data_IF_961289676954
#
_entry.id   IF_961289676954
#
_cell.length_a   1.000
_cell.length_b   1.000
_cell.length_c   1.000
_cell.angle_alpha   90.00
_cell.angle_beta   90.00
_cell.angle_gamma   90.00
#
_symmetry.space_group_name_H-M   'P 1'
#
loop_
_entity.id
_entity.type
_entity.pdbx_description
1 polymer ?
#
# COMPACT_ATOMS: atom_id res chain seq x y z
N UNK A 1 -19.04 -30.24 25.45
CA UNK A 1 -19.49 -31.97 25.03
C UNK A 1 -18.33 -32.43 24.98
N UNK A 2 -18.21 -33.64 25.54
CA UNK A 2 -17.04 -34.58 26.24
C UNK A 2 -17.50 -35.76 25.20
N UNK A 3 -16.29 -35.90 24.09
CA UNK A 3 -16.88 -37.23 24.18
C UNK A 3 -15.54 -38.45 24.21
N UNK A 4 -16.42 -39.68 25.26
CA UNK A 4 -15.51 -40.54 25.70
C UNK A 4 -15.56 -41.80 24.63
N UNK A 5 -14.20 -42.18 24.33
CA UNK A 5 -14.16 -43.30 23.63
C UNK A 5 -13.82 -44.78 24.31
N UNK A 6 -14.76 -45.76 24.65
CA UNK A 6 -14.19 -46.66 25.21
C UNK A 6 -13.34 -47.63 25.06
N UNK A 7 -12.09 -47.98 25.99
CA UNK A 7 -11.44 -49.73 25.62
C UNK A 7 -12.68 -50.69 25.26
N UNK A 8 -12.27 -51.68 24.16
CA UNK A 8 -13.08 -52.99 24.74
C UNK A 8 -11.64 -53.82 24.66
N UNK A 9 -11.73 -54.56 25.90
CA UNK A 9 -10.28 -55.83 25.74
C UNK A 9 -10.88 -56.86 25.53
N UNK A 10 -10.89 -57.87 24.57
CA UNK A 10 -10.80 -59.40 24.37
C UNK A 10 -10.09 -60.17 24.85
N UNK A 11 -10.49 -60.78 25.95
CA UNK A 11 -9.22 -61.94 25.97
C UNK A 11 -10.11 -63.31 25.35
N UNK A 12 -8.78 -63.69 24.69
CA UNK A 12 -9.25 -65.68 24.56
C UNK A 12 -7.91 -66.33 24.18
N UNK A 13 -7.82 -67.40 24.85
CA UNK A 13 -6.45 -68.23 25.34
C UNK A 13 -6.72 -69.53 24.24
N UNK A 14 -6.30 -69.77 23.39
CA UNK A 14 -5.82 -71.27 23.33
C UNK A 14 -4.48 -71.25 22.40
N UNK A 15 -4.16 -72.37 23.29
CA UNK A 15 -3.02 -72.92 23.52
C UNK A 15 -3.12 -74.45 21.80
N UNK A 16 -1.93 -74.62 20.84
CA UNK A 16 -1.48 -75.40 20.12
C UNK A 16 -0.42 -75.42 19.37
N UNK A 17 0.77 -76.18 20.02
CA UNK A 17 2.14 -76.48 19.61
C UNK A 17 1.76 -77.25 18.39
N UNK A 18 2.87 -76.20 16.67
CA UNK A 18 3.96 -77.42 16.02
C UNK A 18 4.82 -76.10 16.19
N UNK A 19 6.06 -76.88 15.48
CA UNK A 19 7.23 -76.48 14.85
C UNK A 19 7.50 -77.02 13.77
N UNK A 20 9.13 -76.95 12.71
CA UNK A 20 9.19 -75.62 12.22
C UNK A 20 8.99 -75.56 11.08
N UNK A 21 8.89 -74.75 10.46
CA UNK A 21 9.71 -74.21 8.93
C UNK A 21 10.42 -73.09 9.35
N UNK A 22 11.45 -72.92 9.06
CA UNK A 22 12.68 -71.95 8.94
C UNK A 22 12.29 -71.54 7.15
N UNK A 23 11.67 -70.73 6.94
CA UNK A 23 11.74 -69.69 6.02
C UNK A 23 13.03 -68.46 6.47
N UNK A 24 13.58 -68.29 5.65
CA UNK A 24 14.61 -66.76 5.52
C UNK A 24 13.68 -66.01 4.83
N UNK A 25 12.65 -65.32 5.49
CA UNK A 25 12.13 -64.06 5.25
C UNK A 25 13.20 -63.40 5.08
N UNK A 26 14.15 -63.21 4.09
CA UNK A 26 14.69 -61.86 4.11
C UNK A 26 13.78 -60.70 3.86
N UNK A 27 13.49 -60.46 4.77
CA UNK A 27 12.79 -59.22 5.07
C UNK A 27 13.80 -57.87 3.98
N UNK A 28 13.72 -57.93 3.02
CA UNK A 28 14.02 -56.28 2.00
C UNK A 28 13.69 -55.48 2.89
N UNK A 29 14.23 -55.15 3.53
CA UNK A 29 14.05 -53.36 4.59
C UNK A 29 14.62 -52.46 3.36
N UNK A 30 13.68 -52.60 2.20
CA UNK A 30 13.53 -51.37 1.70
C UNK A 30 12.53 -50.44 2.01
N UNK A 31 12.82 -49.79 3.24
CA UNK A 31 12.64 -48.39 3.73
C UNK A 31 13.59 -47.76 2.94
N UNK A 32 12.96 -46.79 1.98
CA UNK A 32 13.55 -45.93 1.12
C UNK A 32 12.94 -44.84 1.81
N UNK A 33 14.30 -44.48 2.43
CA UNK A 33 14.25 -43.11 3.58
C UNK A 33 13.56 -42.16 3.07
N UNK A 34 12.45 -41.58 3.14
CA UNK A 34 11.77 -40.92 2.53
C UNK A 34 12.71 -39.57 2.91
N UNK A 35 12.77 -39.33 0.50
CA UNK A 35 13.78 -38.30 0.65
C UNK A 35 12.92 -36.83 0.83
N UNK A 36 13.34 -36.35 1.34
CA UNK A 36 12.82 -34.68 1.26
C UNK A 36 13.47 -33.66 1.83
N UNK A 37 13.20 -32.30 1.29
CA UNK A 37 14.23 -30.98 1.66
C UNK A 37 13.76 -30.45 2.74
N UNK A 38 14.14 -30.34 3.78
CA UNK A 38 14.24 -29.87 5.06
C UNK A 38 14.13 -28.07 4.78
N UNK A 39 13.16 -27.50 4.62
CA UNK A 39 12.99 -25.97 4.67
C UNK A 39 12.88 -25.43 6.13
N UNK A 40 12.89 -26.03 7.48
CA UNK A 40 12.11 -25.55 8.66
C UNK A 40 12.79 -24.26 9.13
N UNK A 41 13.51 -23.54 8.29
CA UNK A 41 14.67 -22.62 8.80
C UNK A 41 14.49 -20.94 7.85
N UNK A 42 13.03 -20.61 7.69
CA UNK A 42 12.86 -19.32 7.04
C UNK A 42 12.98 -19.06 5.94
N UNK A 43 12.87 -19.63 4.76
CA UNK A 43 12.47 -19.42 3.52
C UNK A 43 11.31 -18.68 3.29
N UNK A 44 10.82 -17.13 3.52
CA UNK A 44 9.44 -16.62 3.38
C UNK A 44 8.86 -16.76 1.74
N UNK A 45 7.74 -16.16 1.36
CA UNK A 45 7.22 -16.91 -0.14
C UNK A 45 7.86 -15.53 -1.00
N UNK A 46 8.49 -14.39 -0.22
CA UNK A 46 9.01 -13.33 -1.13
C UNK A 46 9.87 -12.75 -0.52
N UNK A 47 11.21 -11.93 -0.93
CA UNK A 47 11.70 -11.06 -0.63
C UNK A 47 11.79 -9.58 -1.60
N UNK A 48 11.75 -8.49 -0.52
CA UNK A 48 11.97 -7.10 -1.27
C UNK A 48 13.23 -6.06 -0.59
N UNK A 49 14.06 -6.29 -1.74
CA UNK A 49 15.30 -5.44 -1.93
C UNK A 49 15.49 -4.30 -2.60
N UNK A 50 15.77 -3.93 -1.90
CA UNK A 50 16.11 -2.38 -2.45
C UNK A 50 17.42 -1.87 -3.77
N UNK A 51 16.78 -1.07 -4.39
CA UNK A 51 17.57 -0.57 -6.07
C UNK A 51 18.84 -0.34 -5.23
N UNK A 52 19.17 0.70 -3.88
CA UNK A 52 20.63 0.81 -4.26
C UNK A 52 21.44 0.34 -2.89
N UNK A 53 22.49 -0.29 -2.66
CA UNK A 53 22.68 -0.90 -1.53
C UNK A 53 22.37 -1.88 -1.11
N UNK A 54 21.84 -2.83 -2.29
CA UNK A 54 20.79 -4.13 -1.32
C UNK A 54 21.54 -5.09 -0.62
N UNK A 55 21.05 -4.82 0.88
CA UNK A 55 21.13 -5.80 1.65
C UNK A 55 21.02 -7.17 0.74
N UNK A 56 21.62 -8.07 1.40
CA UNK A 56 21.80 -9.89 0.98
C UNK A 56 20.68 -10.28 1.39
N UNK A 57 19.65 -11.02 0.42
CA UNK A 57 18.86 -12.02 1.79
C UNK A 57 19.79 -13.44 1.71
N UNK A 58 19.07 -14.07 3.07
CA UNK A 58 20.27 -14.70 3.51
C UNK A 58 18.81 -16.05 4.59
N UNK A 59 19.10 -17.38 3.81
CA UNK A 59 18.23 -18.28 4.20
C UNK A 59 18.94 -19.76 4.40
N UNK A 60 18.09 -20.87 5.22
CA UNK A 60 18.98 -22.20 5.46
C UNK A 60 18.10 -22.96 4.79
N UNK A 61 18.90 -24.09 3.79
CA UNK A 61 18.65 -25.17 3.44
C UNK A 61 19.38 -26.41 3.97
N UNK A 62 18.61 -27.16 4.08
CA UNK A 62 18.93 -29.02 5.04
C UNK A 62 17.83 -29.40 4.12
N UNK A 63 18.37 -30.83 3.36
CA UNK A 63 18.21 -31.60 2.87
C UNK A 63 18.86 -33.21 2.91
N UNK A 64 17.78 -34.10 2.83
CA UNK A 64 18.47 -35.21 2.60
C UNK A 64 18.85 -35.70 1.30
N UNK A 65 18.59 -35.01 0.29
CA UNK A 65 19.34 -35.40 -0.97
C UNK A 65 20.05 -34.24 -1.19
N UNK A 66 21.30 -34.08 -2.46
CA UNK A 66 21.71 -33.42 -3.04
C UNK A 66 20.70 -31.88 -3.68
N UNK A 67 21.12 -30.90 -3.12
CA UNK A 67 20.39 -29.77 -3.56
C UNK A 67 20.65 -28.37 -4.48
N UNK A 68 19.90 -28.15 -5.17
CA UNK A 68 20.40 -26.73 -5.63
C UNK A 68 19.33 -25.53 -6.05
N UNK A 69 19.88 -24.33 -5.66
CA UNK A 69 18.81 -23.00 -5.56
C UNK A 69 19.22 -22.09 -7.36
N UNK A 70 18.14 -22.33 -7.60
CA UNK A 70 18.61 -21.24 -8.99
C UNK A 70 17.30 -20.46 -9.41
N UNK A 71 17.64 -19.50 -10.56
CA UNK A 71 16.65 -18.06 -10.89
C UNK A 71 16.89 -18.39 -12.24
N UNK A 72 16.24 -16.77 -12.92
CA UNK A 72 16.47 -17.29 -14.51
C UNK A 72 17.62 -16.14 -14.36
N UNK A 73 17.72 -14.91 -13.81
CA UNK A 73 18.37 -14.06 -14.03
C UNK A 73 19.98 -13.60 -13.79
N UNK A 74 21.01 -12.99 -14.03
CA UNK A 74 22.21 -12.82 -13.62
C UNK A 74 22.32 -11.49 -13.21
N UNK A 75 21.23 -10.69 -12.62
CA UNK A 75 21.52 -9.45 -11.56
C UNK A 75 21.44 -9.69 -10.04
N UNK A 76 21.66 -10.85 -9.73
CA UNK A 76 22.24 -11.61 -8.61
C UNK A 76 23.19 -12.53 -8.79
N UNK A 77 23.91 -13.04 -7.32
CA UNK A 77 24.35 -14.11 -7.39
C UNK A 77 23.90 -14.98 -5.86
N UNK A 78 24.20 -16.09 -5.98
CA UNK A 78 23.41 -17.25 -4.68
C UNK A 78 24.67 -18.11 -4.54
N UNK A 79 25.17 -18.33 -3.33
CA UNK A 79 26.12 -18.78 -2.85
C UNK A 79 25.96 -19.46 -1.47
N UNK A 80 25.85 -20.83 -0.80
CA UNK A 80 26.45 -21.70 -2.08
C UNK A 80 25.05 -21.62 -3.28
N UNK A 81 25.27 -21.86 -4.07
CA UNK A 81 23.57 -22.60 -5.49
C UNK A 81 23.45 -23.72 -4.70
N UNK A 82 24.25 -25.01 -4.34
CA UNK A 82 24.40 -26.39 -4.57
C UNK A 82 24.92 -26.42 -3.16
N UNK A 83 24.17 -27.72 -2.60
CA UNK A 83 25.01 -28.81 -1.37
C UNK A 83 24.23 -30.04 -1.25
N UNK A 84 25.33 -30.54 -0.28
CA UNK A 84 25.05 -32.10 0.08
C UNK A 84 23.98 -32.84 1.02
N UNK A 85 23.68 -33.56 0.74
CA UNK A 85 22.49 -34.28 1.76
C UNK A 85 23.28 -34.02 3.34
N UNK A 86 22.25 -33.87 4.15
CA UNK A 86 22.61 -34.13 5.49
C UNK A 86 23.05 -32.98 6.44
N UNK A 87 23.91 -31.67 5.69
CA UNK A 87 24.40 -30.38 6.25
C UNK A 87 23.58 -29.67 6.04
N UNK A 88 23.46 -28.39 7.04
CA UNK A 88 22.89 -27.49 6.74
C UNK A 88 23.29 -26.45 6.41
N UNK A 89 23.06 -25.75 5.08
CA UNK A 89 23.56 -24.54 4.57
C UNK A 89 23.51 -23.52 4.55
N UNK A 90 23.87 -22.15 4.85
CA UNK A 90 23.21 -20.73 4.49
C UNK A 90 23.66 -20.30 3.44
N UNK A 91 22.39 -20.27 2.65
CA UNK A 91 22.39 -19.69 1.46
C UNK A 91 22.32 -18.18 1.20
N UNK A 92 23.39 -17.41 0.74
CA UNK A 92 23.11 -15.87 0.80
C UNK A 92 23.01 -15.77 -1.03
N UNK A 93 21.94 -14.84 -1.20
CA UNK A 93 21.70 -13.74 -2.55
C UNK A 93 21.98 -12.90 -2.47
N UNK A 94 23.05 -12.09 -3.43
CA UNK A 94 23.25 -11.21 -3.41
C UNK A 94 23.00 -10.33 -4.89
N UNK A 95 22.36 -9.41 -4.79
CA UNK A 95 21.70 -8.45 -5.89
C UNK A 95 22.38 -7.33 -5.84
N UNK A 96 23.08 -7.32 -7.45
CA UNK A 96 23.54 -5.96 -8.09
C UNK A 96 22.52 -4.76 -7.58
N UNK A 97 23.12 -3.74 -7.70
CA UNK A 97 22.76 -2.56 -7.80
C UNK A 97 21.16 -2.46 -9.03
N UNK A 98 20.61 -1.88 -9.05
CA UNK A 98 19.37 -1.23 -9.96
C UNK A 98 19.35 -0.49 -10.36
N UNK A 99 19.71 -0.12 -11.79
CA UNK A 99 19.91 1.17 -12.04
C UNK A 99 18.73 2.05 -12.77
N UNK A 100 17.91 1.03 -13.12
CA UNK A 100 16.47 0.48 -14.08
C UNK A 100 15.30 1.64 -13.16
N UNK A 101 14.52 1.94 -14.20
CA UNK A 101 13.51 2.39 -12.96
C UNK A 101 12.28 1.64 -12.53
N UNK A 102 12.46 0.62 -13.29
CA UNK A 102 11.50 -0.42 -12.84
C UNK A 102 12.16 -1.50 -11.84
N UNK A 103 10.90 -1.97 -11.51
CA UNK A 103 11.18 -3.01 -10.41
C UNK A 103 11.89 -4.26 -11.33
N UNK A 104 12.36 -5.19 -10.69
CA UNK A 104 12.84 -6.38 -11.58
C UNK A 104 12.50 -7.51 -10.36
N UNK A 105 11.81 -8.53 -11.34
CA UNK A 105 11.35 -10.03 -10.18
C UNK A 105 12.07 -10.86 -11.11
N UNK A 106 12.41 -11.61 -10.01
CA UNK A 106 12.37 -13.03 -10.26
C UNK A 106 11.78 -14.03 -9.58
N UNK A 107 11.59 -15.44 -10.00
CA UNK A 107 11.24 -16.68 -9.20
C UNK A 107 12.12 -17.67 -8.86
N UNK A 108 12.59 -17.82 -7.89
CA UNK A 108 14.12 -18.88 -7.42
C UNK A 108 13.13 -19.94 -6.88
N UNK A 109 13.90 -21.03 -7.11
CA UNK A 109 13.55 -22.35 -7.01
C UNK A 109 14.85 -22.99 -6.28
N UNK A 110 14.21 -23.88 -5.13
CA UNK A 110 15.18 -24.76 -4.93
C UNK A 110 14.49 -26.14 -4.61
N UNK A 111 15.42 -26.88 -5.43
CA UNK A 111 15.20 -28.69 -5.64
C UNK A 111 15.93 -29.40 -5.15
N UNK A 112 16.07 -31.02 -5.25
CA UNK A 112 16.84 -31.69 -5.30
C UNK A 112 16.05 -32.65 -6.34
N UNK A 113 16.70 -33.90 -6.45
CA UNK A 113 16.82 -34.79 -7.47
C UNK A 113 14.74 -35.67 -7.20
N UNK A 114 14.78 -35.72 -6.36
CA UNK A 114 13.34 -36.13 -6.22
C UNK A 114 11.90 -35.37 -5.09
N UNK A 115 12.31 -34.11 -5.71
CA UNK A 115 11.41 -32.71 -5.20
C UNK A 115 11.75 -31.20 -5.79
N UNK A 116 10.47 -31.19 -6.33
CA UNK A 116 10.38 -29.75 -6.72
C UNK A 116 9.66 -29.25 -5.47
N UNK A 117 11.24 -28.26 -4.85
CA UNK A 117 11.14 -27.73 -3.73
C UNK A 117 10.39 -26.60 -3.24
N UNK A 118 10.85 -25.61 -2.76
CA UNK A 118 9.87 -24.63 -2.57
C UNK A 118 10.48 -23.56 -3.45
N UNK A 119 9.69 -23.03 -3.94
CA UNK A 119 9.69 -21.30 -4.94
C UNK A 119 9.31 -19.99 -3.90
N UNK A 120 10.60 -18.89 -4.03
CA UNK A 120 10.06 -17.78 -3.48
C UNK A 120 10.30 -16.79 -4.73
N UNK A 121 9.49 -15.74 -4.43
CA UNK A 121 9.71 -14.31 -5.43
C UNK A 121 10.94 -13.36 -4.89
N UNK A 122 12.20 -13.21 -5.96
CA UNK A 122 13.17 -11.84 -5.33
C UNK A 122 12.61 -11.07 -6.21
N UNK A 123 12.01 -9.66 -5.70
CA UNK A 123 11.59 -8.41 -6.23
C UNK A 123 12.66 -7.19 -5.70
N UNK A 124 13.75 -6.50 -6.71
CA UNK A 124 14.47 -5.63 -6.30
C UNK A 124 13.69 -4.24 -6.60
N UNK A 125 13.88 -3.76 -6.04
CA UNK A 125 12.97 -2.11 -6.08
C UNK A 125 13.51 -1.51 -7.46
N UNK A 126 12.96 -0.63 -8.25
CA UNK A 126 14.01 -0.12 -9.33
C UNK A 126 13.80 1.59 -8.99
N UNK A 127 14.68 2.22 -9.70
CA UNK A 127 14.80 3.94 -9.06
C UNK A 127 13.83 4.95 -9.57
N UNK A 128 12.51 4.44 -9.82
CA UNK A 128 11.61 5.58 -9.92
C UNK A 128 11.00 5.85 -8.96
N UNK A 129 11.26 7.07 -8.69
CA UNK A 129 10.02 8.09 -7.88
C UNK A 129 9.14 9.33 -8.17
N UNK A 130 8.44 9.39 -7.32
CA UNK A 130 7.39 10.27 -7.82
C UNK A 130 6.98 10.81 -6.86
N UNK A 131 6.93 12.10 -6.20
CA UNK A 131 6.58 12.59 -4.89
C UNK A 131 5.74 14.17 -5.42
N UNK A 132 5.08 14.70 -4.42
CA UNK A 132 4.56 15.62 -4.86
C UNK A 132 4.63 16.38 -3.68
N UNK A 133 4.47 17.65 -3.93
CA UNK A 133 4.64 19.04 -2.66
C UNK A 133 4.20 20.20 -2.27
N UNK A 134 3.64 20.60 -1.70
CA UNK A 134 2.60 21.44 -1.35
C UNK A 134 0.78 21.46 -2.39
N UNK A 135 0.32 21.76 -1.03
CA UNK A 135 -1.14 21.71 -1.77
C UNK A 135 -1.21 22.98 -0.84
N UNK A 136 -1.60 24.18 -0.92
CA UNK A 136 -2.35 25.36 -0.37
C UNK A 136 -4.20 25.56 -0.57
N UNK A 137 -4.50 25.96 0.46
CA UNK A 137 -6.10 26.05 0.36
C UNK A 137 -6.18 27.26 -0.82
N UNK A 138 -7.11 27.60 -1.43
CA UNK A 138 -7.66 27.51 -2.26
C UNK A 138 -8.37 28.82 -2.00
N UNK A 139 -8.29 30.18 -1.79
CA UNK A 139 -9.09 30.97 -1.67
C UNK A 139 -10.95 30.84 -2.49
N UNK A 140 -11.89 31.14 -1.50
CA UNK A 140 -12.81 31.30 -2.01
C UNK A 140 -13.44 31.80 -3.66
N UNK A 141 -12.61 33.05 -3.82
CA UNK A 141 -12.95 33.55 -4.75
C UNK A 141 -12.21 33.10 -6.37
N UNK A 142 -11.20 31.67 -5.78
CA UNK A 142 -10.84 31.03 -7.63
C UNK A 142 -9.67 31.84 -7.52
N UNK A 143 -8.54 31.57 -6.66
CA UNK A 143 -7.01 31.65 -7.56
C UNK A 143 -6.42 30.47 -7.99
N UNK A 144 -5.12 30.56 -8.47
CA UNK A 144 -4.69 29.34 -9.39
C UNK A 144 -3.22 28.88 -7.79
N UNK A 145 -3.56 27.81 -7.72
CA UNK A 145 -2.29 27.52 -6.68
C UNK A 145 -1.59 26.55 -7.92
N UNK A 146 -0.23 26.11 -7.40
CA UNK A 146 0.73 25.72 -7.71
C UNK A 146 1.46 24.79 -7.08
N UNK A 147 1.85 23.28 -7.15
CA UNK A 147 2.51 22.42 -6.45
C UNK A 147 3.55 22.00 -7.51
N UNK A 148 4.70 21.17 -6.51
CA UNK A 148 5.68 20.31 -7.50
C UNK A 148 5.73 18.94 -7.36
N UNK A 149 6.23 18.73 -8.51
CA UNK A 149 6.26 17.43 -8.69
C UNK A 149 7.35 16.50 -8.96
N UNK A 150 8.36 16.40 -7.66
CA UNK A 150 9.43 15.62 -7.53
C UNK A 150 9.23 14.20 -8.16
N UNK A 151 10.24 14.14 -9.70
CA UNK A 151 10.16 12.57 -10.62
C UNK A 151 11.41 12.72 -11.19
N UNK A 152 11.80 11.54 -11.55
CA UNK A 152 12.91 11.16 -12.36
C UNK A 152 11.71 10.05 -13.40
N UNK A 153 10.56 10.19 -13.91
CA UNK A 153 10.15 9.24 -14.62
C UNK A 153 8.68 10.56 -15.13
N UNK A 154 8.58 9.60 -16.56
CA UNK A 154 6.94 10.29 -17.03
C UNK A 154 6.08 10.28 -16.04
N UNK A 155 5.18 11.33 -15.84
CA UNK A 155 3.79 10.80 -15.37
C UNK A 155 2.96 12.20 -15.86
N UNK A 156 1.81 11.82 -15.21
CA UNK A 156 0.72 12.32 -15.73
C UNK A 156 -0.50 13.02 -14.58
N UNK A 157 -1.20 14.03 -14.77
CA UNK A 157 -1.71 14.56 -13.69
C UNK A 157 -3.51 14.73 -14.93
N UNK A 158 -4.39 14.28 -13.75
CA UNK A 158 -6.21 14.88 -14.15
C UNK A 158 -6.77 15.26 -12.63
N UNK A 159 -7.65 16.35 -13.19
CA UNK A 159 -9.08 16.28 -12.24
C UNK A 159 -9.61 14.88 -11.94
N UNK A 160 -9.60 14.19 -10.69
CA UNK A 160 -10.51 13.12 -11.01
C UNK A 160 -11.91 13.12 -9.98
N UNK A 161 -11.90 14.23 -9.06
CA UNK A 161 -13.21 14.88 -8.74
C UNK A 161 -13.13 16.28 -8.39
N UNK A 162 -14.31 16.96 -8.59
CA UNK A 162 -14.41 18.45 -8.50
C UNK A 162 -13.74 19.15 -9.97
N UNK A 163 -14.13 18.99 -11.04
CA UNK A 163 -14.25 19.09 -12.42
C UNK A 163 -14.70 19.99 -12.72
N UNK A 164 -16.13 20.34 -12.25
CA UNK A 164 -17.07 21.33 -12.63
C UNK A 164 -16.41 22.53 -12.32
N UNK A 165 -15.85 22.81 -10.72
CA UNK A 165 -14.93 23.83 -10.44
C UNK A 165 -13.40 24.37 -10.68
N UNK A 166 -13.00 22.91 -10.44
CA UNK A 166 -11.16 22.69 -10.70
C UNK A 166 -10.80 22.30 -12.04
N UNK A 167 -9.79 22.62 -12.37
CA UNK A 167 -9.37 22.96 -13.56
C UNK A 167 -7.46 22.81 -13.51
N UNK A 168 -6.88 21.97 -14.26
CA UNK A 168 -5.33 21.90 -14.51
C UNK A 168 -5.15 23.11 -15.73
N UNK A 169 -4.41 24.27 -14.97
CA UNK A 169 -4.25 25.24 -16.00
C UNK A 169 -3.15 25.17 -16.92
N UNK A 170 -2.37 24.33 -15.94
CA UNK A 170 -1.09 23.60 -16.90
C UNK A 170 -0.18 23.13 -16.05
N UNK A 171 0.99 21.78 -16.54
CA UNK A 171 1.43 20.91 -15.83
C UNK A 171 0.63 19.32 -16.13
N UNK A 172 -0.63 19.19 -16.32
CA UNK A 172 -1.17 17.96 -17.01
C UNK A 172 -0.20 17.02 -16.97
N UNK A 173 1.33 17.19 -17.34
CA UNK A 173 2.03 15.59 -17.81
C UNK A 173 3.50 16.39 -17.53
N UNK A 174 4.60 15.77 -17.45
CA UNK A 174 5.64 15.86 -17.09
C UNK A 174 6.82 14.80 -17.27
N UNK A 175 8.13 14.82 -17.75
CA UNK A 175 8.68 13.51 -17.79
C UNK A 175 9.73 13.37 -17.14
N UNK A 176 10.26 14.89 -15.87
CA UNK A 176 10.96 14.66 -14.77
C UNK A 176 10.48 15.56 -13.82
N UNK A 177 11.42 16.61 -12.86
CA UNK A 177 10.46 17.40 -12.08
C UNK A 177 10.00 18.28 -12.93
N UNK A 178 8.27 18.67 -12.33
CA UNK A 178 7.91 19.52 -12.85
C UNK A 178 7.03 19.90 -12.04
N UNK A 179 6.00 21.02 -12.37
CA UNK A 179 4.92 21.80 -11.87
C UNK A 179 3.61 21.62 -11.96
N UNK A 180 1.92 21.56 -11.29
CA UNK A 180 1.07 21.48 -11.95
C UNK A 180 0.35 22.94 -11.32
N UNK A 181 -0.23 23.66 -12.44
CA UNK A 181 -0.76 24.91 -11.90
C UNK A 181 -2.19 24.31 -11.66
N UNK A 182 -3.47 24.65 -11.07
CA UNK A 182 -5.04 24.54 -10.82
C UNK A 182 -5.50 25.50 -10.67
N UNK A 183 -6.62 26.03 -11.31
CA UNK A 183 -7.16 27.16 -10.97
C UNK A 183 -8.68 26.64 -10.75
N UNK A 184 -9.58 27.17 -10.09
CA UNK A 184 -10.81 27.13 -9.52
C UNK A 184 -11.62 28.32 -10.17
N UNK A 185 -12.92 28.22 -10.24
CA UNK A 185 -14.19 28.72 -9.95
C UNK A 185 -14.22 29.23 -8.64
N UNK A 186 -14.77 30.95 -8.37
CA UNK A 186 -15.39 31.36 -7.28
C UNK A 186 -16.05 30.57 -6.51
N UNK A 187 -16.13 30.37 -5.43
CA UNK A 187 -17.34 29.30 -4.90
C UNK A 187 -18.00 30.28 -4.01
N UNK A 188 -19.65 30.01 -4.09
CA UNK A 188 -20.26 31.09 -3.13
C UNK A 188 -21.47 30.43 -2.44
N UNK A 189 -20.63 29.09 -2.28
CA UNK A 189 -21.14 28.14 -0.85
C UNK A 189 -20.37 27.91 0.15
N UNK A 190 -20.66 26.44 0.67
CA UNK A 190 -19.69 26.29 1.68
C UNK A 190 -18.22 25.48 1.19
N UNK A 191 -17.43 25.62 1.95
CA UNK A 191 -16.17 24.99 1.67
C UNK A 191 -16.12 23.58 0.94
N UNK A 192 -15.39 23.46 -0.05
CA UNK A 192 -15.36 22.07 -1.05
C UNK A 192 -14.15 21.76 -1.50
N UNK A 193 -14.29 20.67 -1.58
CA UNK A 193 -12.47 19.23 -1.95
C UNK A 193 -12.83 19.20 -3.18
N UNK A 194 -11.67 19.10 -3.99
CA UNK A 194 -11.23 18.31 -5.21
C UNK A 194 -10.05 17.29 -5.34
N UNK A 195 -10.04 16.86 -6.14
CA UNK A 195 -8.45 15.62 -6.05
C UNK A 195 -8.26 15.68 -7.11
N UNK A 196 -6.82 16.01 -7.48
CA UNK A 196 -5.78 15.82 -8.90
C UNK A 196 -5.23 14.55 -8.40
N UNK A 197 -5.42 14.17 -8.94
CA UNK A 197 -4.66 12.43 -9.64
C UNK A 197 -3.17 12.59 -10.26
N UNK A 198 -2.48 11.85 -10.37
CA UNK A 198 -0.99 11.94 -10.75
C UNK A 198 -0.60 10.59 -10.60
N UNK A 199 -0.47 10.34 -12.06
CA UNK A 199 -0.15 8.77 -12.47
C UNK A 199 1.47 8.60 -12.76
N UNK A 200 1.44 7.26 -12.58
CA UNK A 200 2.95 7.41 -12.86
C UNK A 200 3.04 6.66 -14.62
N UNK A 201 4.48 6.57 -15.09
CA UNK A 201 4.85 6.42 -16.68
C UNK A 201 3.91 5.18 -16.83
N UNK A 202 3.33 4.44 -16.29
CA UNK A 202 2.80 3.22 -16.35
C UNK A 202 1.08 3.36 -16.71
N UNK A 203 0.83 4.71 -16.16
CA UNK A 203 -1.03 5.03 -16.01
C UNK A 203 -1.42 5.00 -14.48
N UNK A 204 -0.55 3.86 -13.80
CA UNK A 204 -0.86 3.52 -12.78
C UNK A 204 -0.71 5.09 -11.26
N UNK A 205 -1.56 4.97 -10.41
CA UNK A 205 -2.19 5.88 -9.34
C UNK A 205 -0.90 6.23 -8.58
N UNK A 206 0.09 7.21 -8.77
CA UNK A 206 0.48 7.45 -7.77
C UNK A 206 0.56 8.32 -6.75
N UNK A 207 -0.23 9.42 -6.86
CA UNK A 207 -0.57 10.07 -5.77
C UNK A 207 -1.91 10.84 -5.89
N UNK A 208 -2.64 10.98 -5.12
CA UNK A 208 -3.88 12.31 -4.85
C UNK A 208 -3.58 13.10 -4.02
N UNK A 209 -3.89 14.23 -4.78
CA UNK A 209 -3.74 15.83 -4.09
C UNK A 209 -5.21 16.14 -3.73
N UNK A 210 -5.41 16.28 -2.54
CA UNK A 210 -6.86 17.35 -2.19
C UNK A 210 -6.85 18.74 -2.65
N UNK A 211 -7.20 19.48 -3.20
CA UNK A 211 -7.48 20.75 -3.60
C UNK A 211 -8.96 21.59 -2.39
N UNK A 212 -8.34 21.98 -1.83
CA UNK A 212 -9.70 22.27 -0.92
C UNK A 212 -10.15 24.10 -1.16
N UNK A 213 -11.35 24.22 -1.35
CA UNK A 213 -11.42 25.68 -1.68
C UNK A 213 -12.18 26.08 -0.74
N UNK A 214 -11.87 27.55 0.15
CA UNK A 214 -12.98 27.80 1.04
C UNK A 214 -14.08 28.23 0.23
N UNK A 215 -15.27 28.31 1.30
CA UNK A 215 -16.58 28.63 1.45
C UNK A 215 -16.48 30.26 1.57
N UNK A 216 -17.54 30.66 1.38
CA UNK A 216 -18.13 31.63 1.90
C UNK A 216 -18.24 31.98 3.52
N UNK A 217 -17.59 32.86 4.27
CA UNK A 217 -18.19 33.27 5.78
C UNK A 217 -18.83 34.57 5.58
N UNK A 218 -20.04 34.44 6.18
CA UNK A 218 -20.73 35.49 6.68
C UNK A 218 -20.93 35.08 8.35
N UNK A 219 -20.23 35.30 8.85
CA UNK A 219 -20.99 35.48 10.66
C UNK A 219 -20.96 36.81 11.27
N UNK A 220 -22.65 37.37 11.03
CA UNK A 220 -22.85 38.12 12.24
C UNK A 220 -22.97 37.78 13.75
N UNK A 221 -22.34 38.69 14.30
CA UNK A 221 -22.73 38.34 15.80
C UNK A 221 -23.82 38.81 16.50
N UNK A 222 -24.86 37.81 16.24
CA UNK A 222 -26.48 38.01 16.27
C UNK A 222 -26.62 37.04 17.68
N UNK A 223 -26.84 37.44 18.05
CA UNK A 223 -27.56 36.89 19.41
C UNK A 223 -28.24 35.18 18.97
N UNK A 224 -27.78 33.95 19.70
CA UNK A 224 -27.97 32.53 19.57
C UNK A 224 -29.51 32.53 18.97
N UNK A 225 -29.83 31.72 18.26
CA UNK A 225 -31.60 31.59 18.21
C UNK A 225 -32.30 32.55 17.67
N UNK A 226 -31.61 32.88 16.95
CA UNK A 226 -33.00 34.55 16.16
C UNK A 226 -33.70 35.24 16.99
N UNK A 227 -33.17 35.28 18.45
CA UNK A 227 -33.46 36.30 19.63
C UNK A 227 -33.35 37.74 18.54
N UNK A 228 -34.69 38.16 18.79
CA UNK A 228 -34.71 39.32 17.95
C UNK A 228 -34.12 40.76 19.58
N UNK A 229 -33.09 41.22 18.46
CA UNK A 229 -33.04 42.85 19.52
C UNK A 229 -33.80 43.51 20.42
N UNK A 230 -34.28 44.11 20.92
CA UNK A 230 -35.74 44.48 22.21
C UNK A 230 -35.07 45.61 21.53
N UNK A 231 -35.70 46.94 20.55
CA UNK A 231 -35.28 48.38 20.60
C UNK A 231 -36.55 49.07 21.71
N UNK A 232 -35.88 49.71 22.78
CA UNK A 232 -37.20 50.17 23.80
C UNK A 232 -37.18 51.54 23.44
N UNK A 233 -38.72 52.25 23.76
CA UNK A 233 -38.80 53.95 22.99
C UNK A 233 -37.71 54.87 23.02
N UNK A 234 -36.63 54.68 23.74
CA UNK A 234 -35.82 55.66 23.90
C UNK A 234 -34.98 55.12 22.55
N UNK A 235 -34.19 56.22 21.51
CA UNK A 235 -33.12 55.94 20.84
C UNK A 235 -32.43 55.67 21.05
N UNK A 236 -32.10 53.99 20.44
CA UNK A 236 -30.85 52.99 20.70
C UNK A 236 -30.06 52.99 19.25
N UNK A 237 -28.45 53.02 19.73
CA UNK A 237 -27.89 52.49 18.57
C UNK A 237 -27.94 50.88 18.91
N UNK A 238 -27.79 49.69 18.15
CA UNK A 238 -27.36 48.52 17.57
C UNK A 238 -25.90 48.56 16.93
N UNK A 239 -24.92 47.92 17.44
CA UNK A 239 -23.82 47.63 16.61
C UNK A 239 -23.66 46.14 16.50
N UNK A 240 -24.07 45.75 15.24
CA UNK A 240 -23.46 44.49 15.33
C UNK A 240 -22.20 44.09 14.08
N UNK A 241 -21.61 43.23 14.71
CA UNK A 241 -20.06 43.06 13.92
C UNK A 241 -20.50 41.67 13.31
N UNK A 242 -19.43 42.23 11.98
CA UNK A 242 -19.78 40.95 10.97
C UNK A 242 -18.47 40.67 10.61
N UNK A 243 -18.26 39.02 10.48
CA UNK A 243 -16.95 38.79 10.03
C UNK A 243 -17.65 38.05 8.29
N UNK A 244 -16.60 38.74 7.43
CA UNK A 244 -16.89 37.57 6.23
C UNK A 244 -16.00 38.03 5.31
N UNK A 245 -15.59 37.19 4.82
CA UNK A 245 -14.53 36.82 3.62
C UNK A 245 -14.76 37.28 1.99
N UNK A 246 -16.29 38.07 2.27
CA UNK A 246 -16.80 38.01 1.02
C UNK A 246 -17.72 39.85 1.32
N UNK A 247 -17.60 39.99 0.32
CA UNK A 247 -19.18 41.65 -0.03
C UNK A 247 -20.06 41.20 0.50
N UNK A 248 -20.52 41.61 1.51
CA UNK A 248 -22.31 41.46 1.77
C UNK A 248 -22.75 42.72 2.31
N UNK A 249 -24.29 42.87 2.40
CA UNK A 249 -24.80 44.09 2.36
C UNK A 249 -25.99 43.68 3.36
N UNK A 250 -26.17 45.07 3.93
CA UNK A 250 -28.02 44.71 5.02
C UNK A 250 -28.74 45.35 4.36
N UNK A 251 -29.81 44.43 4.50
CA UNK A 251 -31.32 45.37 4.12
C UNK A 251 -32.51 44.75 5.15
N UNK A 252 -33.16 45.89 4.94
CA UNK A 252 -34.42 45.96 5.61
C UNK A 252 -35.27 44.89 5.08
N UNK A 253 -36.10 43.98 6.11
CA UNK A 253 -36.75 42.59 4.79
C UNK A 253 -38.31 43.39 4.59
N UNK A 254 -38.76 44.42 5.97
CA UNK A 254 -40.37 45.11 5.35
C UNK A 254 -40.50 46.33 5.02
N UNK A 255 -40.39 46.78 4.28
CA UNK A 255 -40.54 48.20 4.03
C UNK A 255 -42.22 48.55 4.12
N UNK A 256 -42.44 47.82 4.28
CA UNK A 256 -44.59 48.06 4.43
C UNK A 256 -45.31 48.47 6.10
N UNK A 257 -44.33 48.50 7.25
CA UNK A 257 -44.24 48.64 8.31
C UNK A 257 -44.00 50.01 9.26
N UNK A 258 -42.96 50.60 8.23
CA UNK A 258 -42.08 52.05 8.66
C UNK A 258 -43.26 53.21 9.47
N UNK A 259 -43.98 52.90 10.20
CA UNK A 259 -44.78 53.34 11.35
C UNK A 259 -44.06 53.22 12.81
N UNK A 260 -43.11 53.82 12.68
CA UNK A 260 -42.29 53.94 14.27
C UNK A 260 -42.34 55.13 15.04
#
# INVERSE_FOLDING_TARGET
>A
MRLNIRKSIITGISLATLLPAFSLLQSCDDSEAEKWVDLRYRVEDSYLVEAKNPEPVSFQVKSTDPWEVFGKYDWYTISPSTGEAGETYTVTVICKENTELDDRIDTLNIKSDYWTGKRFVLTQKGTAYLNVEGVDMIDQEGNSETFSVLSNQKWTAKVTDGDVWLSIQSGASGEMNGEITVTASPNTGEQRTGIVTIYDRHGKIAREVQCIQDGVLLTPDTPENGKWFAMYEQAQQLTIHVESNAEWEVSKENEADDTW
#
